data_IF_110003618433
#
_entry.id   IF_110003618433
#
_cell.length_a   1.000
_cell.length_b   1.000
_cell.length_c   1.000
_cell.angle_alpha   90.00
_cell.angle_beta   90.00
_cell.angle_gamma   90.00
#
_symmetry.space_group_name_H-M   'P 1'
#
loop_
_entity.id
_entity.type
_entity.pdbx_description
1 polymer ?
#
# COMPACT_ATOMS: atom_id res chain seq x y z
N UNK A 1 -14.25 13.66 -6.79
CA UNK A 1 -12.52 13.70 -7.43
C UNK A 1 -12.00 13.14 -6.39
N UNK A 2 -11.10 12.50 -5.47
CA UNK A 2 -10.26 11.81 -4.48
C UNK A 2 -9.42 12.46 -5.29
N UNK A 3 -8.97 13.72 -3.82
CA UNK A 3 -7.98 15.09 -3.81
C UNK A 3 -6.56 14.14 -3.28
N UNK A 4 -5.76 13.56 -3.75
CA UNK A 4 -4.61 12.97 -3.24
C UNK A 4 -3.53 14.41 -3.35
N UNK A 5 -2.81 14.58 -2.41
CA UNK A 5 -2.29 15.97 -1.91
C UNK A 5 -0.74 15.67 -2.17
N UNK A 6 0.01 14.53 -1.66
CA UNK A 6 1.30 13.96 -1.95
C UNK A 6 1.91 13.72 -3.41
N UNK A 7 3.40 13.94 -3.56
CA UNK A 7 4.14 13.39 -4.86
C UNK A 7 3.45 12.41 -5.53
N UNK A 8 2.83 11.35 -4.50
CA UNK A 8 2.27 9.70 -5.25
C UNK A 8 0.57 9.56 -6.09
N UNK A 9 -0.08 11.32 -5.84
CA UNK A 9 -1.22 11.32 -6.19
C UNK A 9 -1.39 10.42 -7.88
N UNK A 10 -0.40 10.93 -8.69
CA UNK A 10 -0.03 10.58 -9.73
C UNK A 10 0.13 9.06 -10.32
N UNK A 11 1.01 8.47 -9.04
CA UNK A 11 0.98 7.03 -9.32
C UNK A 11 -0.44 6.15 -8.65
N UNK A 12 -0.64 6.76 -7.58
CA UNK A 12 -1.91 6.20 -7.18
C UNK A 12 -3.12 5.81 -8.39
N UNK A 13 -4.01 7.64 -8.66
CA UNK A 13 -4.27 7.24 -10.04
C UNK A 13 -4.10 6.46 -11.26
N UNK A 14 -3.23 6.24 -11.73
CA UNK A 14 -2.45 5.24 -12.34
C UNK A 14 -2.64 3.84 -12.13
N UNK A 15 -2.42 3.65 -10.75
CA UNK A 15 -2.96 2.33 -10.33
C UNK A 15 -4.23 1.93 -10.44
N UNK A 16 -5.07 3.16 -9.95
CA UNK A 16 -6.85 2.69 -9.53
C UNK A 16 -6.68 2.41 -11.31
N UNK A 17 -6.59 3.45 -11.88
CA UNK A 17 -6.66 2.93 -13.88
C UNK A 17 -6.87 1.57 -14.03
N UNK A 18 -5.48 1.94 -14.11
CA UNK A 18 -4.95 0.13 -14.76
C UNK A 18 -5.40 -0.91 -14.05
N UNK A 19 -6.24 -0.63 -12.58
CA UNK A 19 -7.03 -1.73 -12.00
C UNK A 19 -8.48 -1.72 -12.54
N UNK A 20 -8.82 -0.62 -12.65
CA UNK A 20 -10.62 -1.00 -13.19
C UNK A 20 -10.28 -0.92 -14.72
N UNK A 21 -9.27 -0.93 -15.34
CA UNK A 21 -9.47 -1.33 -17.17
C UNK A 21 -9.14 -3.17 -16.95
N UNK A 22 -8.71 -3.72 -15.85
CA UNK A 22 -8.62 -4.99 -15.22
C UNK A 22 -9.66 -5.62 -14.95
N UNK A 23 -11.04 -4.34 -14.28
CA UNK A 23 -12.23 -5.14 -14.02
C UNK A 23 -12.46 -5.21 -12.60
N UNK A 24 -11.13 -4.95 -11.68
CA UNK A 24 -11.58 -4.77 -10.24
C UNK A 24 -12.23 -3.79 -9.67
N UNK A 25 -13.48 -4.41 -9.10
CA UNK A 25 -13.99 -3.55 -8.20
C UNK A 25 -13.33 -2.41 -7.28
N UNK A 26 -12.10 -2.53 -6.71
CA UNK A 26 -11.88 -2.04 -6.72
C UNK A 26 -12.23 -0.42 -5.26
N UNK A 27 -13.01 -1.14 -4.62
CA UNK A 27 -13.75 -0.57 -3.84
C UNK A 27 -13.06 -0.27 -2.27
N UNK A 28 -12.10 -0.76 -1.47
CA UNK A 28 -11.43 -1.01 -0.74
C UNK A 28 -10.23 -0.39 -0.58
N UNK A 29 -9.33 -0.85 -1.89
CA UNK A 29 -8.20 -0.07 -2.07
C UNK A 29 -7.98 1.15 -2.36
N UNK A 30 -8.73 1.91 -2.46
CA UNK A 30 -8.24 3.08 -2.54
C UNK A 30 -8.58 4.27 -1.54
N UNK A 31 -9.20 3.26 -0.31
CA UNK A 31 -9.25 3.97 0.94
C UNK A 31 -7.98 3.94 1.42
N UNK A 32 -6.80 2.57 1.37
CA UNK A 32 -5.96 2.25 1.90
C UNK A 32 -4.62 3.38 1.45
N UNK A 33 -4.95 3.56 -0.14
CA UNK A 33 -3.99 4.30 -0.99
C UNK A 33 -4.29 5.90 0.06
N UNK A 34 -5.18 5.90 -0.13
CA UNK A 34 -5.47 7.76 0.49
C UNK A 34 -4.79 7.88 1.79
N UNK A 35 -4.93 6.73 2.57
CA UNK A 35 -4.79 7.19 4.24
C UNK A 35 -2.98 6.76 3.93
N UNK A 36 -2.33 6.10 3.03
CA UNK A 36 -1.20 5.76 2.55
C UNK A 36 -0.30 7.14 2.23
N UNK A 37 -1.13 8.15 1.11
CA UNK A 37 -1.00 9.20 0.47
C UNK A 37 -1.10 10.65 1.75
N UNK A 38 -1.74 10.43 2.60
CA UNK A 38 -1.54 11.16 3.90
C UNK A 38 -0.32 11.13 4.73
N UNK A 39 -0.46 9.92 4.75
CA UNK A 39 1.07 8.91 5.80
C UNK A 39 1.96 9.67 5.44
N UNK A 40 2.30 9.65 4.14
CA UNK A 40 3.33 9.96 2.91
C UNK A 40 3.56 11.61 3.47
N UNK A 41 2.87 12.73 3.37
CA UNK A 41 2.85 13.77 3.28
C UNK A 41 3.11 14.29 4.98
N UNK A 42 2.68 13.83 5.83
CA UNK A 42 3.04 13.73 7.33
C UNK A 42 4.48 13.46 7.79
N UNK A 43 4.54 12.30 7.56
CA UNK A 43 6.01 11.84 7.69
C UNK A 43 6.69 11.55 6.94
N UNK A 44 6.46 11.91 5.26
CA UNK A 44 7.76 11.98 4.44
C UNK A 44 7.60 13.23 3.23
N UNK A 45 7.42 14.08 3.58
CA UNK A 45 7.07 15.17 2.22
C UNK A 45 7.81 15.61 1.22
N UNK A 46 9.10 14.74 1.57
CA UNK A 46 10.20 15.56 0.46
C UNK A 46 10.24 14.30 -0.44
N UNK A 47 9.43 12.79 0.07
CA UNK A 47 9.94 11.52 -0.63
C UNK A 47 8.76 11.56 -2.07
N UNK A 48 9.64 11.30 -2.96
CA UNK A 48 9.25 11.61 -4.87
C UNK A 48 9.00 9.39 -4.79
N UNK A 49 9.73 8.82 -4.16
CA UNK A 49 9.45 7.55 -4.23
C UNK A 49 8.90 6.88 -3.23
N UNK A 50 8.38 5.35 -3.03
CA UNK A 50 8.59 4.46 -2.23
C UNK A 50 9.90 4.21 -1.54
N UNK A 51 10.56 4.63 -0.60
CA UNK A 51 11.75 4.16 -0.01
C UNK A 51 11.50 2.99 1.18
N UNK A 52 12.72 2.34 1.26
CA UNK A 52 12.30 0.92 2.36
C UNK A 52 12.18 1.42 3.66
N UNK A 53 12.42 2.80 4.05
CA UNK A 53 12.01 3.38 5.25
C UNK A 53 10.48 3.53 5.65
N UNK A 54 9.98 4.54 4.08
CA UNK A 54 8.83 4.60 3.65
C UNK A 54 7.20 3.47 4.10
N UNK A 55 7.98 2.29 3.26
CA UNK A 55 7.72 0.71 3.12
C UNK A 55 6.89 0.16 4.57
N UNK A 56 8.51 0.50 5.43
CA UNK A 56 8.70 -0.32 6.78
C UNK A 56 7.66 0.68 7.95
N UNK A 57 8.23 1.46 7.81
CA UNK A 57 7.10 2.47 8.58
C UNK A 57 5.54 2.34 8.58
N UNK A 58 5.21 2.19 6.88
CA UNK A 58 3.72 1.58 6.68
C UNK A 58 3.36 0.66 7.49
N UNK A 59 4.67 -0.52 7.13
CA UNK A 59 4.42 -1.79 7.56
C UNK A 59 4.87 -2.32 9.34
N UNK A 60 4.75 -1.06 9.93
CA UNK A 60 4.60 -1.18 11.12
C UNK A 60 3.21 -1.68 11.79
N UNK A 61 3.03 -2.68 12.27
CA UNK A 61 1.60 -3.63 13.07
C UNK A 61 1.66 -2.54 14.16
N UNK A 62 0.38 -1.92 14.25
CA UNK A 62 -0.69 -1.32 15.43
C UNK A 62 -1.05 -2.15 16.72
N UNK A 63 -0.92 -1.74 18.16
CA UNK A 63 -1.29 -2.68 19.20
C UNK A 63 -2.38 -3.44 19.07
N UNK A 64 -2.43 -4.57 19.03
CA UNK A 64 -3.58 -5.11 18.71
C UNK A 64 -4.37 -4.65 16.98
N UNK A 65 -3.88 -4.92 16.49
CA UNK A 65 -3.73 -5.14 15.08
C UNK A 65 -3.97 -6.95 14.28
N UNK A 66 -4.83 -7.05 13.83
CA UNK A 66 -4.51 -8.55 13.40
C UNK A 66 -3.62 -8.72 12.03
N UNK A 67 -2.78 -9.44 11.85
CA UNK A 67 -2.11 -9.92 10.89
C UNK A 67 -2.68 -9.84 9.30
N UNK A 68 -3.74 -10.34 9.26
CA UNK A 68 -4.91 -9.85 8.41
C UNK A 68 -4.95 -8.90 7.81
N UNK A 69 -5.28 -8.13 8.39
CA UNK A 69 -5.57 -6.37 8.22
C UNK A 69 -4.17 -6.29 8.24
N UNK A 70 -3.38 -5.94 8.39
CA UNK A 70 -1.73 -5.25 8.43
C UNK A 70 -2.02 -5.98 7.05
N UNK A 71 -1.88 -7.42 6.30
CA UNK A 71 -1.80 -7.46 4.94
C UNK A 71 -2.78 -6.57 4.06
N UNK A 72 -3.57 -6.57 4.28
CA UNK A 72 -4.82 -6.43 3.03
C UNK A 72 -4.37 -4.39 3.42
N UNK A 73 -3.80 -3.95 4.41
CA UNK A 73 -3.15 -2.32 4.40
C UNK A 73 -1.79 -2.74 3.51
N UNK A 74 -1.24 -3.58 3.51
CA UNK A 74 0.22 -3.11 2.79
C UNK A 74 0.12 -4.19 1.31
N UNK A 75 -0.95 -4.63 1.30
CA UNK A 75 -0.93 -4.86 -0.57
C UNK A 75 -1.38 -4.13 -1.42
N UNK A 76 -2.15 -3.17 -1.06
CA UNK A 76 -2.08 -2.48 -2.61
C UNK A 76 -0.85 -1.10 -2.37
N UNK A 77 -0.26 -1.15 -1.51
CA UNK A 77 0.85 -0.51 -1.27
C UNK A 77 2.20 -1.00 -2.13
N UNK A 78 2.08 -2.35 -1.81
CA UNK A 78 2.87 -3.02 -3.08
C UNK A 78 3.04 -3.06 -4.53
N UNK A 79 1.57 -3.07 -4.45
CA UNK A 79 0.91 -3.14 -5.72
C UNK A 79 1.37 -2.00 -6.32
N UNK A 80 1.01 -0.68 -5.73
CA UNK A 80 1.65 0.94 -5.96
C UNK A 80 3.41 1.31 -6.26
N UNK A 81 3.93 0.23 -5.37
CA UNK A 81 5.24 0.08 -5.26
C UNK A 81 5.92 -0.40 -6.91
N UNK A 82 5.43 -1.81 -6.89
CA UNK A 82 5.37 -2.66 -8.33
C UNK A 82 4.83 -1.36 -9.23
N UNK A 83 4.13 -0.78 -9.35
CA UNK A 83 3.60 0.12 -10.21
C UNK A 83 4.60 1.22 -10.69
N UNK A 84 5.00 1.49 -9.51
CA UNK A 84 6.14 2.88 -9.83
C UNK A 84 7.28 2.53 -10.77
N UNK A 85 7.93 0.88 -9.75
CA UNK A 85 9.12 0.22 -10.57
C UNK A 85 8.81 -0.24 -12.00
N UNK A 86 7.73 -0.52 -12.25
CA UNK A 86 7.04 -0.87 -13.92
C UNK A 86 7.17 0.90 -14.70
N UNK A 87 6.80 1.62 -14.23
CA UNK A 87 7.54 3.47 -14.65
C UNK A 87 8.63 3.56 -14.71
N UNK A 88 9.27 2.68 -14.31
CA UNK A 88 11.29 3.02 -14.14
C UNK A 88 11.16 3.64 -12.80
N UNK A 89 10.59 4.30 -11.65
CA UNK A 89 10.62 5.23 -10.66
C UNK A 89 11.63 3.64 -9.96
N UNK A 90 12.38 4.14 -8.94
CA UNK A 90 13.26 3.74 -8.07
C UNK A 90 12.40 3.41 -6.93
N UNK A 91 11.87 2.34 -6.18
CA UNK A 91 10.47 2.01 -5.58
C UNK A 91 11.27 0.67 -4.87
N UNK A 92 10.79 0.83 -3.71
CA UNK A 92 10.81 -0.58 -2.37
C UNK A 92 9.76 -1.54 -2.50
N UNK A 93 9.43 -2.55 -2.64
CA UNK A 93 8.43 -3.21 -2.74
C UNK A 93 8.73 -4.46 -1.12
N UNK A 94 8.33 -4.51 -0.81
CA UNK A 94 7.99 -5.55 0.69
C UNK A 94 8.75 -6.81 0.08
N UNK A 95 8.72 -7.59 0.43
CA UNK A 95 9.67 -8.71 0.03
C UNK A 95 8.55 -9.52 1.23
N UNK A 96 7.45 -10.77 0.39
CA UNK A 96 6.93 -11.37 1.24
C UNK A 96 7.22 -11.85 2.58
N UNK A 97 8.34 -12.24 2.60
CA UNK A 97 8.90 -12.97 4.13
C UNK A 97 8.92 -12.26 5.48
N UNK A 98 8.75 -10.69 5.10
CA UNK A 98 8.70 -10.04 6.05
C UNK A 98 6.79 -9.75 6.84
N UNK A 99 6.13 -10.23 6.61
CA UNK A 99 4.61 -10.33 6.96
C UNK A 99 4.45 -11.68 7.67
N UNK A 100 3.78 -11.28 9.01
CA UNK A 100 3.49 -11.76 9.87
C UNK A 100 2.56 -13.08 9.01
N UNK A 101 2.77 -14.59 9.34
CA UNK A 101 2.22 -15.59 8.97
C UNK A 101 0.56 -15.03 9.38
N UNK A 102 -0.35 -15.30 8.85
CA UNK A 102 -1.77 -15.07 9.42
C UNK A 102 -1.89 -16.56 10.24
N UNK A 103 -2.10 -17.16 11.06
CA UNK A 103 -2.66 -18.53 11.50
C UNK A 103 -3.74 -18.66 11.12
N UNK A 104 -3.88 -19.57 10.22
CA UNK A 104 -5.14 -19.90 9.81
C UNK A 104 -5.98 -20.41 10.86
N UNK A 105 -7.09 -19.75 10.83
CA UNK A 105 -8.35 -19.95 11.67
C UNK A 105 -8.91 -21.54 11.15
N UNK A 106 -8.87 -22.79 12.10
CA UNK A 106 -9.82 -23.80 12.31
C UNK A 106 -10.59 -23.86 13.31
N UNK A 107 -11.78 -23.57 12.78
CA UNK A 107 -12.67 -23.91 13.09
C UNK A 107 -12.71 -25.30 14.03
N UNK A 108 -12.21 -25.63 15.58
CA UNK A 108 -12.27 -26.63 15.98
C UNK A 108 -13.86 -27.05 16.04
N UNK A 109 -14.00 -28.27 15.57
CA UNK A 109 -15.52 -29.53 15.56
C UNK A 109 -15.91 -29.26 17.22
#
# INVERSE_FOLDING_TARGET
MMDYLSTFAPHITGLIQQKRVLGDKYDSEPGILRRFDTFCRECHPGEVTITRELMLAWAVKRPGEHPATLQGRITPVKELAKYTMRLGYNAFCLPKGMMPRIPRYHPTC
#
